data_IF_483487357675
#
_entry.id   IF_483487357675
#
_cell.length_a   1.000
_cell.length_b   1.000
_cell.length_c   1.000
_cell.angle_alpha   90.00
_cell.angle_beta   90.00
_cell.angle_gamma   90.00
#
_symmetry.space_group_name_H-M   'P 1'
#
loop_
_entity.id
_entity.type
_entity.pdbx_description
1 polymer ?
#
# COMPACT_ATOMS: atom_id res chain seq x y z
N UNK A 1 -5.59 6.85 6.88
CA UNK A 1 -6.47 6.01 6.30
C UNK A 1 -8.03 6.73 6.60
N UNK A 2 -7.73 6.81 7.80
CA UNK A 2 -9.62 7.02 8.28
C UNK A 2 -9.54 8.38 8.11
N UNK A 3 -9.03 9.42 7.64
CA UNK A 3 -8.70 10.52 7.30
C UNK A 3 -9.22 10.70 5.62
N UNK A 4 -8.80 10.05 4.88
CA UNK A 4 -9.06 9.01 3.65
C UNK A 4 -9.71 7.85 2.89
N UNK A 5 -11.04 7.84 3.20
CA UNK A 5 -12.00 7.06 3.12
C UNK A 5 -11.99 6.68 1.68
N UNK A 6 -12.18 7.44 0.76
CA UNK A 6 -12.13 7.00 -0.89
C UNK A 6 -10.74 6.58 -1.41
N UNK A 7 -9.77 6.69 -0.53
CA UNK A 7 -8.47 6.34 -0.98
C UNK A 7 -8.59 4.75 -1.50
N UNK A 8 -7.98 5.00 -2.52
CA UNK A 8 -7.12 3.40 -3.25
C UNK A 8 -5.43 3.48 -2.78
N UNK A 9 -5.34 2.31 -2.12
CA UNK A 9 -4.52 2.31 -1.47
C UNK A 9 -3.39 0.96 -1.62
N UNK A 10 -2.48 1.24 -1.93
CA UNK A 10 -1.34 -0.06 -2.42
C UNK A 10 -0.83 0.05 -1.08
N UNK A 11 -0.51 -1.93 -0.24
CA UNK A 11 -0.24 -1.77 0.97
C UNK A 11 1.25 -2.77 0.50
N UNK A 12 2.28 -2.43 1.21
CA UNK A 12 3.55 -3.51 0.86
C UNK A 12 3.76 -3.60 2.01
N UNK A 13 3.94 -5.03 2.58
CA UNK A 13 4.57 -5.99 3.94
C UNK A 13 5.14 -7.03 3.65
N UNK A 14 6.30 -7.46 4.19
CA UNK A 14 7.20 -8.22 3.78
C UNK A 14 6.38 -9.45 5.14
N UNK A 15 5.84 -10.59 4.61
CA UNK A 15 5.43 -11.14 5.73
C UNK A 15 5.53 -12.40 5.00
N UNK A 16 5.92 -13.79 6.31
CA UNK A 16 5.38 -15.33 5.37
C UNK A 16 4.58 -16.10 4.75
N UNK A 17 3.06 -15.00 4.89
CA UNK A 17 1.70 -15.04 4.66
C UNK A 17 1.45 -14.24 3.36
N UNK A 18 1.71 -14.46 2.14
CA UNK A 18 1.27 -14.23 1.19
C UNK A 18 0.00 -13.29 0.75
N UNK A 19 -1.10 -13.43 1.71
CA UNK A 19 -2.59 -13.14 1.14
C UNK A 19 -2.94 -12.11 2.53
N UNK A 20 -2.38 -12.21 3.90
CA UNK A 20 -3.05 -11.58 4.59
C UNK A 20 -1.72 -10.02 5.47
N UNK A 21 -1.82 -9.34 5.40
CA UNK A 21 -1.07 -8.43 6.07
C UNK A 21 -1.89 -8.28 7.86
N UNK A 22 -1.18 -8.99 8.64
CA UNK A 22 -1.61 -9.30 9.86
C UNK A 22 -2.15 -8.18 10.56
N UNK A 23 -0.66 -7.34 10.21
CA UNK A 23 -0.89 -5.82 11.09
C UNK A 23 -1.65 -5.25 10.09
N UNK A 24 -2.32 -4.71 8.92
CA UNK A 24 -3.30 -4.29 8.12
C UNK A 24 -4.63 -4.59 8.85
N UNK A 25 -5.03 -5.99 9.01
CA UNK A 25 -6.25 -6.69 9.65
C UNK A 25 -6.54 -6.43 10.83
N UNK A 26 -5.20 -6.18 11.87
CA UNK A 26 -5.19 -5.67 13.12
C UNK A 26 -5.34 -4.16 13.30
N UNK A 27 -5.45 -3.27 12.38
CA UNK A 27 -4.92 -1.39 11.91
C UNK A 27 -6.99 -1.03 11.62
N UNK A 28 -7.26 -1.62 10.45
CA UNK A 28 -7.89 -1.66 9.95
C UNK A 28 -9.41 -2.22 10.61
N UNK A 29 -9.23 -3.13 10.84
CA UNK A 29 -10.26 -4.59 11.01
C UNK A 29 -10.63 -5.38 9.90
N UNK A 30 -10.48 -6.50 10.19
CA UNK A 30 -11.13 -7.74 9.05
C UNK A 30 -11.80 -7.26 8.02
N UNK A 31 -13.52 -7.10 8.62
CA UNK A 31 -14.03 -6.42 7.82
C UNK A 31 -13.98 -5.43 7.21
N UNK A 32 -13.52 -4.53 7.51
CA UNK A 32 -12.79 -3.43 6.53
C UNK A 32 -11.88 -3.61 5.58
N UNK A 33 -11.05 -3.97 6.04
CA UNK A 33 -10.04 -4.72 5.21
C UNK A 33 -10.90 -5.48 3.81
N UNK A 34 -11.40 -6.49 4.45
CA UNK A 34 -11.83 -7.41 3.00
C UNK A 34 -12.92 -6.41 2.08
N UNK A 35 -13.69 -5.60 2.59
CA UNK A 35 -14.71 -4.70 2.04
C UNK A 35 -13.74 -3.85 1.09
N UNK A 36 -12.65 -3.25 1.76
CA UNK A 36 -11.93 -2.14 0.59
C UNK A 36 -11.18 -2.95 -0.34
N UNK A 37 -10.87 -4.49 0.00
CA UNK A 37 -10.76 -5.30 -1.29
C UNK A 37 -11.39 -5.09 -2.42
N UNK A 38 -12.77 -5.74 -1.78
CA UNK A 38 -13.51 -6.01 -2.25
C UNK A 38 -14.70 -5.01 -3.50
N UNK A 39 -14.31 -3.91 -2.82
CA UNK A 39 -14.23 -2.35 -3.81
C UNK A 39 -12.81 -1.87 -4.51
N UNK A 40 -11.90 -2.66 -4.49
CA UNK A 40 -10.54 -2.77 -5.14
C UNK A 40 -9.74 -1.27 -4.67
N UNK A 41 -10.21 -0.67 -3.64
CA UNK A 41 -9.74 0.62 -3.08
C UNK A 41 -8.27 -0.35 -2.00
N UNK A 42 -7.97 -1.39 -1.84
CA UNK A 42 -6.93 -1.71 -0.81
C UNK A 42 -6.26 -3.25 -1.72
N UNK A 43 -5.04 -3.13 -2.33
CA UNK A 43 -4.22 -3.74 -2.80
C UNK A 43 -2.78 -3.98 -1.75
N UNK A 44 -2.79 -4.95 -2.70
CA UNK A 44 -0.80 -5.88 -1.51
C UNK A 44 0.04 -5.89 -2.81
N UNK A 45 0.87 -5.20 -2.71
CA UNK A 45 1.95 -5.68 -3.37
C UNK A 45 2.42 -7.23 -2.89
N UNK A 46 2.68 -7.89 -3.94
CA UNK A 46 3.66 -9.30 -4.28
C UNK A 46 4.41 -9.25 -5.27
N UNK A 47 5.46 -10.32 -4.74
CA UNK A 47 6.45 -10.52 -6.42
C UNK A 47 5.91 -10.70 -7.65
N UNK A 48 4.75 -11.42 -7.51
CA UNK A 48 3.76 -12.34 -8.82
C UNK A 48 3.22 -11.14 -9.29
N UNK A 49 2.49 -9.78 -8.71
CA UNK A 49 1.96 -8.71 -9.18
C UNK A 49 2.64 -7.46 -9.37
N UNK A 50 3.96 -7.47 -9.24
CA UNK A 50 4.88 -6.25 -9.26
C UNK A 50 5.07 -5.25 -10.47
N UNK A 51 5.09 -6.23 -11.55
CA UNK A 51 4.51 -5.50 -12.57
C UNK A 51 3.34 -4.69 -13.28
N UNK A 52 2.02 -5.58 -12.73
CA UNK A 52 1.20 -4.66 -13.11
C UNK A 52 0.82 -3.50 -11.75
N UNK A 53 1.14 -3.75 -10.45
CA UNK A 53 1.61 -2.53 -9.86
C UNK A 53 2.08 -1.15 -9.96
N UNK A 54 3.06 -1.96 -10.56
CA UNK A 54 4.16 -0.74 -11.17
C UNK A 54 3.64 -0.15 -12.60
N UNK A 55 2.55 -0.71 -13.13
CA UNK A 55 1.95 0.21 -14.39
C UNK A 55 0.81 0.85 -13.71
N UNK A 56 0.15 0.35 -12.41
CA UNK A 56 -0.98 1.05 -11.85
C UNK A 56 -0.69 2.03 -11.22
N UNK A 57 0.81 2.21 -10.69
CA UNK A 57 1.30 3.40 -9.57
C UNK A 57 1.65 4.38 -11.11
N UNK A 58 2.43 4.50 -12.08
CA UNK A 58 2.78 5.10 -13.08
C UNK A 58 1.31 5.43 -13.89
N UNK A 59 0.17 4.61 -13.58
CA UNK A 59 -1.14 5.33 -14.10
C UNK A 59 -1.65 5.98 -13.59
N UNK A 60 -1.17 6.95 -11.94
CA UNK A 60 -2.44 7.56 -11.29
C UNK A 60 -3.44 6.90 -10.45
N UNK A 61 -3.11 5.02 -10.32
CA UNK A 61 -4.38 4.60 -9.87
C UNK A 61 -4.52 4.52 -8.27
N UNK A 62 -3.07 4.36 -7.73
CA UNK A 62 -3.18 4.61 -6.05
C UNK A 62 -2.91 6.28 -5.74
N UNK A 63 -3.83 6.43 -4.54
CA UNK A 63 -3.63 7.74 -3.92
C UNK A 63 -2.56 7.39 -2.97
N UNK A 64 -2.83 6.29 -2.39
CA UNK A 64 -1.76 6.45 -1.08
C UNK A 64 -1.17 5.04 -1.71
N UNK A 65 0.01 5.03 -1.01
CA UNK A 65 1.60 3.85 -0.90
C UNK A 65 1.85 3.80 0.67
N UNK A 66 1.64 2.52 1.09
CA UNK A 66 2.05 2.14 2.66
C UNK A 66 2.75 1.00 2.77
N UNK A 67 4.15 1.20 3.02
CA UNK A 67 5.22 0.03 3.39
C UNK A 67 5.57 0.13 4.55
N UNK A 68 5.24 -1.26 5.33
CA UNK A 68 6.49 -1.46 6.65
C UNK A 68 7.86 -1.71 6.25
N UNK A 69 8.59 -1.96 4.89
CA UNK A 69 9.56 -1.90 3.95
C UNK A 69 9.90 -1.23 2.96
N UNK A 70 10.07 0.34 3.52
CA UNK A 70 10.39 1.59 2.52
C UNK A 70 11.54 1.19 1.73
N UNK A 71 12.46 1.25 2.25
CA UNK A 71 14.04 0.68 1.27
C UNK A 71 13.53 -0.62 0.18
N UNK A 72 12.84 -1.56 0.61
CA UNK A 72 12.75 -2.56 -0.11
C UNK A 72 11.92 -2.08 -1.45
N UNK A 73 10.26 -1.41 -0.85
CA UNK A 73 9.66 -0.87 -1.80
C UNK A 73 10.21 0.15 -2.59
N UNK A 74 11.38 1.10 -2.33
CA UNK A 74 11.64 2.06 -3.53
C UNK A 74 12.49 1.33 -4.61
N UNK A 75 13.33 -0.03 -3.99
CA UNK A 75 13.84 -0.94 -4.79
C UNK A 75 13.18 -1.80 -5.98
N UNK A 76 11.93 -1.91 -5.84
CA UNK A 76 10.51 -2.59 -6.40
C UNK A 76 9.87 -1.61 -7.62
N UNK A 77 9.56 -0.78 -6.69
CA UNK A 77 9.14 0.44 -7.32
C UNK A 77 9.68 1.92 -7.19
N UNK A 78 10.75 1.68 -8.13
CA UNK A 78 11.47 3.43 -8.16
C UNK A 78 10.66 4.45 -8.10
N UNK A 79 9.81 4.96 -8.34
CA UNK A 79 9.00 6.13 -8.44
C UNK A 79 8.31 6.27 -7.42
N UNK A 80 8.08 5.59 -6.52
CA UNK A 80 8.03 5.95 -4.78
C UNK A 80 8.89 6.80 -3.95
N UNK A 81 9.87 7.09 -4.72
CA UNK A 81 11.08 7.70 -4.09
C UNK A 81 10.46 9.28 -4.76
N UNK A 82 10.21 9.18 -5.35
CA UNK A 82 9.44 11.10 -5.78
C UNK A 82 8.12 11.18 -5.02
N UNK A 83 7.38 10.69 -4.36
CA UNK A 83 6.51 10.99 -3.61
C UNK A 83 6.78 11.80 -2.44
N UNK A 84 5.59 12.48 -1.95
CA UNK A 84 5.84 13.08 -0.55
C UNK A 84 5.59 11.83 0.45
N UNK A 85 6.56 11.69 1.46
CA UNK A 85 6.21 10.76 2.45
C UNK A 85 6.21 11.18 3.40
N UNK A 86 5.27 10.64 4.68
CA UNK A 86 5.30 10.51 6.24
C UNK A 86 5.18 9.08 7.00
N UNK A 87 6.55 9.01 7.80
CA UNK A 87 6.62 8.23 8.81
C UNK A 87 5.27 8.46 9.85
N UNK A 88 4.76 7.17 9.54
CA UNK A 88 3.23 7.11 10.53
C UNK A 88 3.39 5.83 11.04
N UNK A 89 2.93 5.39 12.54
CA UNK A 89 3.70 4.61 13.79
C UNK A 89 3.27 3.32 14.29
N UNK A 90 4.44 2.60 14.27
CA UNK A 90 5.81 2.55 14.03
C UNK A 90 5.72 1.65 12.96
N UNK A 91 7.23 2.61 12.30
CA UNK A 91 7.53 1.86 11.46
C UNK A 91 7.45 2.01 10.11
N UNK A 92 6.04 2.17 9.40
CA UNK A 92 6.00 2.86 8.12
C UNK A 92 5.84 3.87 7.57
N UNK A 93 5.88 3.74 6.44
CA UNK A 93 6.52 5.09 5.47
C UNK A 93 4.87 5.49 4.44
N UNK A 94 4.39 6.02 4.72
CA UNK A 94 3.02 6.26 3.56
C UNK A 94 3.55 7.78 2.67
N UNK A 95 3.49 6.89 1.84
CA UNK A 95 3.66 7.98 0.23
C UNK A 95 2.03 8.41 -0.19
N UNK A 96 2.14 9.59 -0.10
CA UNK A 96 1.10 10.47 -0.83
C UNK A 96 1.13 10.52 -2.09
N UNK A 97 0.60 9.56 -2.88
CA UNK A 97 0.86 9.82 -4.62
C UNK A 97 0.14 11.70 -4.97
N UNK A 98 0.89 12.29 -5.48
CA UNK A 98 0.18 13.85 -5.61
C UNK A 98 -0.35 13.75 -7.32
N UNK A 99 -1.57 14.07 -6.95
CA UNK A 99 -2.95 13.92 -8.05
C UNK A 99 -2.80 14.84 -9.21
#
# INVERSE_FOLDING_TARGET
IDSHPNSRILYHEFGPFNEWSYVVVRWLGGKRVQAMRDEGKLMFLTDDNRASIDRLLKEGYFDIVVSAHPDQLEAMLPDTVAMEAKVSPPWYKVYHVKG
#
